data_IF_086262727848
#
_entry.id   IF_086262727848
#
_cell.length_a   1.000
_cell.length_b   1.000
_cell.length_c   1.000
_cell.angle_alpha   90.00
_cell.angle_beta   90.00
_cell.angle_gamma   90.00
#
_symmetry.space_group_name_H-M   'P 1'
#
loop_
_entity.id
_entity.type
_entity.pdbx_description
1 polymer ?
#
# COMPACT_ATOMS: atom_id res chain seq x y z
N UNK A 1 -5.93 -31.60 -28.05
CA UNK A 1 -6.04 -31.40 -26.60
C UNK A 1 -6.23 -30.35 -26.41
N UNK A 2 -7.64 -29.61 -25.89
CA UNK A 2 -7.97 -28.54 -25.37
C UNK A 2 -7.65 -28.32 -24.13
N UNK A 3 -6.34 -27.69 -23.70
CA UNK A 3 -5.54 -27.16 -22.71
C UNK A 3 -7.44 -26.23 -22.12
N UNK A 4 -8.14 -26.99 -21.09
CA UNK A 4 -8.78 -26.12 -20.29
C UNK A 4 -8.26 -24.96 -19.36
N UNK A 5 -9.10 -23.94 -20.02
CA UNK A 5 -8.64 -22.62 -18.96
C UNK A 5 -8.91 -22.95 -17.63
N UNK A 6 -8.09 -23.06 -17.15
CA UNK A 6 -8.31 -22.90 -15.79
C UNK A 6 -9.30 -21.58 -15.48
N UNK A 7 -10.52 -21.57 -14.67
CA UNK A 7 -11.54 -20.93 -13.96
C UNK A 7 -10.38 -19.92 -13.47
N UNK A 8 -10.15 -18.84 -13.77
CA UNK A 8 -9.81 -17.43 -12.78
C UNK A 8 -10.40 -17.26 -11.99
N UNK A 9 -10.20 -17.27 -10.78
CA UNK A 9 -10.54 -16.57 -9.20
C UNK A 9 -11.17 -15.24 -9.34
N UNK A 10 -9.99 -14.35 -9.87
CA UNK A 10 -10.79 -12.96 -10.00
C UNK A 10 -9.45 -12.29 -10.72
N UNK A 11 -10.31 -10.94 -11.00
CA UNK A 11 -8.76 -9.62 -11.42
C UNK A 11 -8.73 -8.97 -10.41
N UNK A 12 -7.21 -9.00 -9.75
CA UNK A 12 -6.67 -7.83 -8.75
C UNK A 12 -6.20 -7.09 -9.34
N UNK A 13 -6.69 -5.57 -9.43
CA UNK A 13 -5.55 -4.15 -9.54
C UNK A 13 -4.86 -3.60 -7.94
N UNK A 14 -3.25 -3.93 -8.13
CA UNK A 14 -2.94 -3.65 -6.96
C UNK A 14 -2.11 -2.47 -7.49
N UNK A 15 -2.68 -1.28 -7.11
CA UNK A 15 -1.70 0.03 -6.82
C UNK A 15 -0.32 -0.38 -5.67
N UNK A 16 0.51 0.43 -6.24
CA UNK A 16 1.57 0.16 -5.62
C UNK A 16 2.31 -1.16 -5.66
N UNK A 17 2.19 -2.16 -6.19
CA UNK A 17 2.71 -3.08 -6.77
C UNK A 17 4.12 -3.60 -6.68
N UNK A 18 4.74 -2.36 -6.70
CA UNK A 18 6.50 -2.72 -6.26
C UNK A 18 6.71 -2.16 -4.96
N UNK A 19 5.72 -2.23 -3.67
CA UNK A 19 6.00 -1.46 -2.89
C UNK A 19 6.07 -2.94 -2.21
N UNK A 20 6.47 -3.21 -1.02
CA UNK A 20 6.72 -4.47 0.02
C UNK A 20 5.56 -5.47 -0.18
N UNK A 21 4.33 -4.61 0.38
CA UNK A 21 3.42 -5.60 0.57
C UNK A 21 2.38 -5.53 -0.47
N UNK A 22 2.84 -4.80 -1.69
CA UNK A 22 2.29 -4.74 -2.97
C UNK A 22 3.29 -6.10 -3.74
N UNK A 23 4.26 -6.78 -3.42
CA UNK A 23 4.61 -7.64 -4.11
C UNK A 23 4.58 -8.85 -3.72
N UNK A 24 4.23 -9.16 -2.23
CA UNK A 24 3.84 -10.28 -1.00
C UNK A 24 2.40 -10.35 -1.61
N UNK A 25 1.44 -9.39 -1.80
CA UNK A 25 0.07 -9.34 -2.16
C UNK A 25 0.08 -10.38 -3.47
N UNK A 26 0.76 -9.63 -4.51
CA UNK A 26 0.92 -9.96 -6.10
C UNK A 26 1.26 -11.71 -6.05
N UNK A 27 2.20 -11.71 -5.21
CA UNK A 27 2.20 -13.40 -5.16
C UNK A 27 1.24 -14.16 -4.90
N UNK A 28 0.95 -13.75 -3.23
CA UNK A 28 -0.31 -14.59 -2.90
C UNK A 28 -1.60 -14.80 -3.53
N UNK A 29 -2.21 -13.70 -4.45
CA UNK A 29 -2.93 -14.02 -5.19
C UNK A 29 -2.68 -14.26 -6.75
N UNK A 30 -1.25 -14.29 -7.29
CA UNK A 30 -1.25 -15.23 -8.03
C UNK A 30 -1.06 -16.64 -7.99
N UNK A 31 -0.69 -16.87 -6.60
CA UNK A 31 -0.86 -18.26 -5.98
C UNK A 31 -2.15 -18.86 -5.94
N UNK A 32 -2.93 -17.68 -5.84
CA UNK A 32 -4.97 -18.18 -5.67
C UNK A 32 -5.71 -18.44 -7.32
N UNK A 33 -4.35 -18.06 -8.30
CA UNK A 33 -5.25 -17.90 -9.66
C UNK A 33 -5.85 -16.95 -10.06
N UNK A 34 -5.41 -15.75 -9.72
CA UNK A 34 -5.70 -14.07 -9.68
C UNK A 34 -5.22 -13.78 -11.12
N UNK A 35 -5.87 -13.11 -12.04
CA UNK A 35 -5.33 -12.55 -12.88
C UNK A 35 -4.41 -11.39 -12.08
N UNK A 36 -3.64 -10.90 -12.14
CA UNK A 36 -2.89 -9.24 -11.35
C UNK A 36 -2.20 -8.18 -12.18
N UNK A 37 -2.83 -7.45 -12.06
CA UNK A 37 -2.63 -6.03 -12.57
C UNK A 37 -1.99 -5.07 -11.26
N UNK A 38 -0.89 -4.73 -11.94
CA UNK A 38 0.09 -4.31 -11.51
C UNK A 38 0.50 -2.72 -11.50
N UNK A 39 -0.08 -1.56 -10.61
CA UNK A 39 -0.15 -0.53 -10.68
C UNK A 39 1.24 0.10 -10.34
N UNK A 40 2.13 1.26 -11.19
CA UNK A 40 3.47 1.81 -10.85
C UNK A 40 3.93 2.67 -11.11
N UNK A 41 4.39 3.44 -10.49
CA UNK A 41 5.12 4.89 -11.57
C UNK A 41 6.14 3.87 -12.55
N UNK A 42 5.83 4.90 -13.90
CA UNK A 42 6.87 4.45 -14.66
C UNK A 42 8.16 4.99 -14.36
N UNK A 43 9.10 3.95 -14.98
CA UNK A 43 10.68 3.46 -14.74
C UNK A 43 10.57 3.15 -13.33
N UNK A 44 9.97 2.74 -12.53
CA UNK A 44 10.26 1.47 -11.23
C UNK A 44 10.78 0.50 -11.33
N UNK A 45 11.52 0.36 -10.59
CA UNK A 45 12.36 -0.78 -10.51
C UNK A 45 11.66 -2.27 -10.55
N UNK A 46 11.59 -3.49 -10.88
CA UNK A 46 11.01 -4.97 -10.34
C UNK A 46 11.35 -5.65 -9.34
N UNK A 47 12.81 -5.46 -8.83
CA UNK A 47 13.81 -5.82 -8.52
C UNK A 47 13.28 -7.40 -7.16
N UNK A 48 12.00 -6.78 -6.74
CA UNK A 48 11.40 -7.53 -5.46
C UNK A 48 10.57 -8.46 -6.09
N UNK A 49 9.89 -7.91 -7.07
CA UNK A 49 9.34 -9.19 -8.16
C UNK A 49 10.12 -10.34 -8.94
N UNK A 50 11.42 -9.81 -8.81
CA UNK A 50 12.42 -10.93 -9.44
C UNK A 50 13.20 -11.60 -8.39
N UNK A 51 13.26 -11.28 -7.51
CA UNK A 51 13.37 -12.38 -5.75
C UNK A 51 12.15 -13.12 -5.93
N UNK A 52 10.77 -12.94 -5.89
CA UNK A 52 10.01 -13.45 -5.45
C UNK A 52 9.33 -14.41 -6.93
N UNK A 53 9.88 -14.20 -8.23
CA UNK A 53 10.08 -15.53 -9.14
C UNK A 53 8.38 -14.97 -9.76
N UNK A 54 7.97 -13.38 -9.48
CA UNK A 54 6.56 -13.08 -10.23
C UNK A 54 6.35 -12.18 -11.53
N UNK A 55 7.66 -11.57 -11.14
CA UNK A 55 8.04 -10.21 -12.53
C UNK A 55 7.18 -10.62 -13.71
N UNK A 56 7.46 -12.22 -14.67
CA UNK A 56 6.20 -12.33 -15.59
C UNK A 56 5.01 -12.77 -15.54
N UNK A 57 4.55 -12.38 -14.32
CA UNK A 57 3.14 -13.03 -14.03
C UNK A 57 2.60 -12.26 -13.87
N UNK A 58 3.09 -10.46 -13.66
CA UNK A 58 2.01 -9.15 -13.39
C UNK A 58 1.52 -8.62 -14.85
N UNK A 59 0.55 -7.96 -14.98
CA UNK A 59 0.50 -7.44 -16.08
C UNK A 59 0.65 -5.54 -15.66
N UNK A 60 1.94 -5.16 -15.71
CA UNK A 60 2.28 -4.00 -15.30
C UNK A 60 1.27 -2.75 -15.96
N UNK A 61 0.85 -1.53 -14.98
CA UNK A 61 0.23 -0.87 -15.82
C UNK A 61 1.58 0.28 -15.77
N UNK A 62 1.37 1.71 -16.23
CA UNK A 62 1.82 3.12 -15.72
C UNK A 62 0.91 3.37 -14.94
N UNK A 63 1.06 3.97 -13.45
CA UNK A 63 0.18 4.81 -12.61
C UNK A 63 0.81 5.83 -11.92
N UNK A 64 -0.02 7.03 -12.28
CA UNK A 64 0.54 8.07 -11.55
C UNK A 64 -0.62 8.83 -11.25
N UNK A 65 -0.67 8.30 -9.33
CA UNK A 65 -1.47 8.96 -8.22
C UNK A 65 -2.11 10.39 -8.53
N UNK A 66 -0.65 11.51 -8.94
CA UNK A 66 -1.15 12.38 -9.02
C UNK A 66 -2.33 13.02 -10.50
N UNK A 67 -2.48 11.99 -11.15
CA UNK A 67 -2.97 12.25 -12.80
C UNK A 67 -4.32 10.96 -12.22
N UNK A 68 -5.11 11.94 -12.16
CA UNK A 68 -6.76 10.87 -12.20
C UNK A 68 -6.91 10.54 -13.32
N UNK A 69 -6.68 10.87 -14.81
CA UNK A 69 -6.43 9.59 -16.01
C UNK A 69 -5.91 8.50 -15.92
N UNK A 70 -4.32 8.73 -15.32
CA UNK A 70 -3.89 7.05 -15.36
C UNK A 70 -4.97 6.26 -14.70
N UNK A 71 -5.47 6.99 -13.54
CA UNK A 71 -6.38 6.04 -12.49
C UNK A 71 -7.09 5.67 -13.52
N UNK A 72 -7.89 6.59 -13.97
CA UNK A 72 -8.90 6.00 -14.35
C UNK A 72 -9.04 5.14 -15.61
N UNK A 73 -8.05 5.47 -16.35
CA UNK A 73 -7.61 4.37 -17.24
C UNK A 73 -7.74 3.34 -16.58
N UNK A 74 -6.73 2.76 -15.55
CA UNK A 74 -6.78 1.52 -14.86
C UNK A 74 -7.67 0.85 -14.74
N UNK A 75 -8.70 1.08 -13.87
CA UNK A 75 -9.70 1.07 -13.59
C UNK A 75 -10.69 0.54 -14.65
N UNK A 76 -10.87 1.48 -15.77
CA UNK A 76 -11.82 1.11 -17.02
C UNK A 76 -11.34 0.11 -17.90
N UNK A 77 -9.75 0.03 -18.15
CA UNK A 77 -9.44 -1.24 -18.91
C UNK A 77 -9.47 -2.89 -17.98
N UNK A 78 -8.98 -2.41 -16.83
CA UNK A 78 -8.97 -3.93 -16.00
C UNK A 78 -10.37 -4.43 -15.50
N UNK A 79 -11.05 -3.26 -15.33
CA UNK A 79 -13.07 -3.82 -14.82
C UNK A 79 -12.13 -5.04 -13.62
N UNK A 80 -11.48 -4.62 -13.11
CA UNK A 80 -10.88 -5.65 -11.30
C UNK A 80 -12.36 -6.16 -10.82
N UNK A 81 -12.29 -7.02 -9.97
CA UNK A 81 -13.12 -7.46 -9.13
C UNK A 81 -12.43 -7.22 -7.42
N UNK A 82 -11.18 -6.90 -7.59
CA UNK A 82 -10.74 -6.62 -6.55
C UNK A 82 -9.79 -5.38 -6.92
N UNK A 83 -9.45 -4.25 -5.73
CA UNK A 83 -8.39 -3.55 -5.74
C UNK A 83 -8.43 -3.45 -4.95
N UNK A 84 -6.72 -3.31 -4.33
CA UNK A 84 -5.71 -3.34 -3.68
C UNK A 84 -5.07 -1.95 -3.59
N UNK A 85 -5.10 -0.84 -2.70
CA UNK A 85 -4.74 0.52 -2.97
C UNK A 85 -3.68 0.54 -1.87
N UNK A 86 -2.63 0.25 -2.20
CA UNK A 86 -1.16 0.18 -1.37
C UNK A 86 -0.45 0.84 -1.63
N UNK A 87 -0.56 1.84 -2.42
CA UNK A 87 0.01 3.08 -3.10
C UNK A 87 0.43 4.00 -1.97
N UNK A 88 1.22 5.17 -1.89
CA UNK A 88 1.30 6.10 -1.04
C UNK A 88 2.72 6.80 -0.63
N UNK A 89 2.94 7.89 -1.00
CA UNK A 89 3.99 8.40 -0.01
C UNK A 89 4.12 8.12 1.21
N UNK A 90 4.86 6.97 2.04
CA UNK A 90 4.78 6.56 2.95
C UNK A 90 5.46 7.10 4.40
N UNK A 91 6.24 7.95 4.03
CA UNK A 91 7.82 9.01 4.86
C UNK A 91 7.22 9.69 5.91
N UNK A 92 6.59 9.92 6.94
CA UNK A 92 6.22 10.73 8.08
C UNK A 92 7.18 11.82 7.71
N UNK A 93 8.25 11.48 7.44
CA UNK A 93 9.47 13.35 7.37
C UNK A 93 9.41 13.53 5.91
N UNK A 94 9.30 13.19 5.27
CA UNK A 94 9.09 13.24 3.92
C UNK A 94 7.54 13.84 3.65
N UNK A 95 6.75 13.77 4.71
CA UNK A 95 5.41 15.03 4.32
C UNK A 95 5.13 16.04 5.15
N UNK A 96 6.45 16.31 5.78
CA UNK A 96 6.79 17.81 6.47
C UNK A 96 7.08 18.40 5.56
N UNK A 97 8.32 18.10 4.67
CA UNK A 97 8.82 18.43 3.57
C UNK A 97 7.93 19.05 2.27
N UNK A 98 7.18 18.26 1.99
CA UNK A 98 6.19 18.14 0.70
C UNK A 98 4.53 18.19 1.75
N UNK A 99 4.41 18.71 2.15
CA UNK A 99 2.36 18.52 2.72
C UNK A 99 1.43 18.32 1.61
N UNK A 100 1.78 19.16 0.49
CA UNK A 100 0.82 19.49 -0.51
C UNK A 100 0.76 17.83 -1.52
N UNK A 101 2.00 17.72 -1.81
CA UNK A 101 2.55 16.64 -2.32
C UNK A 101 1.63 15.14 -1.64
N UNK A 102 1.97 15.24 -0.41
CA UNK A 102 1.42 14.12 0.40
C UNK A 102 0.15 14.41 0.78
N UNK A 103 -0.53 15.22 0.74
CA UNK A 103 -2.04 15.10 0.34
C UNK A 103 -2.58 14.98 -0.84
N UNK A 104 -1.77 14.93 -1.80
CA UNK A 104 -2.75 14.87 -3.50
C UNK A 104 -1.76 13.35 -3.08
N UNK A 105 -0.92 12.67 -3.21
CA UNK A 105 -0.79 11.22 -3.78
C UNK A 105 -1.41 10.30 -2.38
N UNK A 106 -1.85 10.93 -1.43
CA UNK A 106 -2.68 10.02 0.08
C UNK A 106 -3.72 10.20 0.14
N UNK A 107 -4.84 11.43 -0.43
CA UNK A 107 -5.74 11.66 -0.08
C UNK A 107 -7.01 11.67 -1.00
N UNK A 108 -6.32 12.98 -1.95
CA UNK A 108 -6.97 13.05 -3.25
C UNK A 108 -7.04 12.46 -4.53
N UNK A 109 -5.92 11.44 -4.38
CA UNK A 109 -6.31 10.27 -5.14
C UNK A 109 -6.88 9.28 -5.14
N UNK A 110 -7.18 9.28 -3.63
CA UNK A 110 -8.59 7.98 -3.13
C UNK A 110 -9.96 8.48 -3.73
N UNK A 111 -10.17 9.96 -3.48
CA UNK A 111 -11.18 10.37 -4.23
C UNK A 111 -11.08 10.31 -5.77
N UNK A 112 -9.60 10.16 -6.36
CA UNK A 112 -9.61 9.69 -8.20
C UNK A 112 -10.03 8.22 -8.04
N UNK A 113 -9.56 7.37 -6.82
CA UNK A 113 -9.81 5.59 -7.39
C UNK A 113 -11.18 5.93 -7.25
N UNK A 114 -11.76 6.34 -5.87
CA UNK A 114 -13.21 6.18 -5.48
C UNK A 114 -14.32 6.44 -6.59
N UNK A 115 -13.99 7.29 -7.31
CA UNK A 115 -15.11 8.10 -8.74
C UNK A 115 -14.71 7.12 -9.72
N UNK A 116 -13.19 6.77 -10.15
CA UNK A 116 -13.33 5.55 -11.07
C UNK A 116 -13.81 3.93 -10.88
N UNK A 117 -14.19 3.48 -9.46
CA UNK A 117 -14.68 2.70 -9.31
C UNK A 117 -15.73 2.87 -9.68
N UNK A 118 -16.87 3.68 -9.27
CA UNK A 118 -17.88 4.07 -9.31
C UNK A 118 -18.56 4.07 -10.64
N UNK A 119 -17.73 4.35 -11.46
CA UNK A 119 -18.07 4.79 -12.83
C UNK A 119 -17.73 3.55 -13.89
N UNK A 120 -16.91 2.56 -13.20
CA UNK A 120 -16.43 2.10 -14.40
C UNK A 120 -16.52 0.43 -13.48
N UNK A 121 -16.31 0.37 -12.22
CA UNK A 121 -15.98 -1.47 -11.70
C UNK A 121 -17.14 -1.28 -10.24
N UNK A 122 -18.10 -0.83 -10.45
CA UNK A 122 -19.10 -0.43 -9.45
C UNK A 122 -19.37 -1.86 -8.46
N UNK A 123 -18.94 -2.85 -9.05
CA UNK A 123 -18.81 -4.19 -7.82
C UNK A 123 -17.19 -4.70 -7.72
N UNK A 124 -16.73 -3.96 -7.78
CA UNK A 124 -15.20 -4.12 -7.37
C UNK A 124 -15.67 -3.92 -5.75
N UNK A 125 -14.63 -4.69 -5.42
CA UNK A 125 -13.65 -4.75 -3.78
C UNK A 125 -12.93 -3.67 -3.45
N UNK A 126 -13.06 -2.60 -3.01
CA UNK A 126 -11.62 -2.12 -2.36
C UNK A 126 -10.85 -2.49 -1.34
N UNK A 127 -9.97 -2.50 -1.08
CA UNK A 127 -9.03 -2.91 -0.39
C UNK A 127 -8.31 -1.18 0.11
N UNK A 128 -8.15 -0.57 1.06
CA UNK A 128 -7.69 0.71 1.23
C UNK A 128 -6.49 0.38 2.45
N UNK A 129 -5.36 0.39 2.26
CA UNK A 129 -4.81 0.82 2.90
C UNK A 129 -4.01 1.91 4.00
N UNK A 130 -4.88 1.47 5.31
CA UNK A 130 -5.10 3.23 6.02
C UNK A 130 -3.62 2.71 6.92
N UNK A 131 -2.82 3.34 7.65
CA UNK A 131 -2.46 3.53 9.01
C UNK A 131 -2.34 3.50 10.19
N UNK A 132 -1.61 2.82 11.11
CA UNK A 132 -1.75 3.29 12.75
C UNK A 132 -1.31 5.10 13.18
N UNK A 133 -0.48 5.42 12.02
CA UNK A 133 0.07 6.90 12.15
C UNK A 133 -1.18 7.79 12.64
N UNK A 134 -2.56 7.38 11.80
CA UNK A 134 -4.23 8.31 12.29
C UNK A 134 -4.09 8.40 13.72
N UNK A 135 -4.15 7.55 14.17
CA UNK A 135 -4.18 7.33 15.90
C UNK A 135 -3.38 8.39 16.40
N UNK A 136 -1.99 8.79 16.06
CA UNK A 136 -1.43 9.77 16.06
C UNK A 136 -0.75 10.14 17.75
N UNK A 137 -1.52 10.65 18.86
CA UNK A 137 -1.26 11.03 20.05
C UNK A 137 -2.31 9.86 20.93
N UNK A 138 -2.08 9.08 21.54
CA UNK A 138 -3.09 8.20 21.97
C UNK A 138 -3.27 8.14 23.54
N UNK A 139 -4.35 8.19 23.88
CA UNK A 139 -4.47 8.26 25.29
C UNK A 139 -4.91 6.84 25.87
N UNK A 140 -4.97 5.74 24.99
CA UNK A 140 -5.62 4.62 25.56
C UNK A 140 -4.57 3.56 24.77
N UNK A 141 -4.15 2.46 25.17
CA UNK A 141 -3.54 1.55 24.80
C UNK A 141 -4.10 0.29 25.06
N UNK A 142 -4.23 -1.29 24.49
CA UNK A 142 -4.21 -1.42 22.90
C UNK A 142 -5.29 -0.12 22.46
N UNK A 143 -5.05 0.47 21.04
CA UNK A 143 -5.63 0.71 20.22
C UNK A 143 -6.96 -0.02 19.52
N UNK A 144 -7.59 0.38 19.23
CA UNK A 144 -9.12 -0.35 18.96
C UNK A 144 -9.72 0.51 17.61
N UNK A 145 -10.65 -0.23 16.71
CA UNK A 145 -11.20 0.42 15.48
C UNK A 145 -11.85 1.69 16.39
N UNK A 146 -12.42 1.82 17.27
CA UNK A 146 -13.24 2.92 18.00
C UNK A 146 -12.24 4.09 18.53
N UNK A 147 -10.81 3.73 18.35
CA UNK A 147 -9.78 4.57 18.84
C UNK A 147 -10.23 5.50 18.39
N UNK A 148 -10.30 6.58 18.89
CA UNK A 148 -10.14 8.55 18.20
C UNK A 148 -8.60 8.62 17.40
N UNK A 149 -9.00 9.01 15.96
CA UNK A 149 -7.70 9.46 15.60
C UNK A 149 -7.55 11.03 16.07
N UNK A 150 -5.68 11.12 16.05
CA UNK A 150 -5.46 12.26 16.41
C UNK A 150 -4.35 12.72 15.79
N UNK A 151 -4.13 12.40 14.19
CA UNK A 151 -3.06 13.02 13.52
C UNK A 151 -1.68 13.97 14.38
N UNK A 152 -0.96 13.59 13.69
CA UNK A 152 0.20 13.96 13.93
C UNK A 152 1.11 14.65 12.97
N UNK A 153 1.03 14.21 11.72
CA UNK A 153 1.40 14.46 10.60
C UNK A 153 0.68 14.56 9.34
N UNK A 154 1.18 15.51 8.35
CA UNK A 154 0.06 16.04 6.87
C UNK A 154 -0.01 14.11 6.14
N UNK A 155 1.29 13.48 6.63
CA UNK A 155 0.62 12.20 5.90
C UNK A 155 -0.28 11.51 6.77
N UNK A 156 -0.29 11.54 8.18
CA UNK A 156 -1.51 10.65 9.03
C UNK A 156 -2.70 11.65 8.84
N UNK A 157 -3.09 12.86 8.65
CA UNK A 157 -4.15 13.81 8.24
C UNK A 157 -4.47 13.35 7.06
N UNK A 158 -3.91 13.29 6.18
CA UNK A 158 -4.23 12.33 4.81
C UNK A 158 -4.61 11.04 4.91
N UNK A 159 -3.89 10.30 5.72
CA UNK A 159 -4.58 8.78 5.82
C UNK A 159 -5.88 8.71 6.59
N UNK A 160 -6.05 9.70 7.63
CA UNK A 160 -7.58 9.99 7.76
C UNK A 160 -8.81 10.35 6.94
N UNK A 161 -8.15 11.43 6.34
CA UNK A 161 -9.14 11.81 5.40
C UNK A 161 -9.20 10.69 4.09
N UNK A 162 -8.46 9.80 3.50
CA UNK A 162 -8.57 8.87 2.76
C UNK A 162 -9.49 7.51 3.28
N UNK A 163 -9.77 7.11 4.67
CA UNK A 163 -10.17 6.31 4.86
C UNK A 163 -11.50 6.77 5.60
N UNK A 164 -11.92 8.11 5.63
CA UNK A 164 -13.24 8.32 5.85
C UNK A 164 -13.62 8.73 4.65
N UNK A 165 -13.04 8.80 3.60
CA UNK A 165 -13.57 8.96 2.31
C UNK A 165 -14.76 7.79 1.46
N UNK A 166 -13.30 6.09 2.12
CA UNK A 166 -13.87 5.13 1.77
C UNK A 166 -15.12 5.05 2.59
N UNK A 167 -15.19 5.50 3.57
CA UNK A 167 -16.27 4.98 4.61
C UNK A 167 -17.94 5.61 4.15
N UNK A 168 -17.24 7.24 3.47
CA UNK A 168 -18.48 7.65 3.53
C UNK A 168 -18.96 7.15 1.77
N UNK A 169 -18.21 6.73 0.76
CA UNK A 169 -18.76 6.08 -0.27
C UNK A 169 -19.21 4.69 -0.05
N UNK A 170 -18.91 4.31 0.80
CA UNK A 170 -19.71 3.02 1.36
C UNK A 170 -20.88 3.42 1.85
N UNK A 171 -21.51 4.02 2.94
CA UNK A 171 -22.68 4.68 3.39
C UNK A 171 -23.47 5.39 2.15
N UNK A 172 -23.17 6.36 1.20
CA UNK A 172 -23.30 7.44 0.29
C UNK A 172 -23.88 6.45 -0.70
N UNK A 173 -22.81 5.74 -1.68
CA UNK A 173 -23.00 5.19 -2.75
C UNK A 173 -23.10 3.35 -3.03
N UNK A 174 -23.00 2.96 -2.09
CA UNK A 174 -23.31 1.54 -1.21
C UNK A 174 -21.51 0.72 -2.06
N UNK A 175 -20.92 1.40 -2.54
CA UNK A 175 -19.49 0.80 -2.40
C UNK A 175 -19.10 -0.56 -1.84
N UNK A 176 -18.56 -1.09 -2.43
CA UNK A 176 -17.92 -2.07 -1.11
C UNK A 176 -16.32 -1.98 -1.01
N UNK A 177 -16.13 -0.64 -0.27
CA UNK A 177 -14.81 -0.36 0.54
C UNK A 177 -14.33 -0.57 1.43
N UNK A 178 -13.13 -1.44 2.48
CA UNK A 178 -12.98 -1.54 3.28
C UNK A 178 -11.61 -0.67 4.05
N UNK A 179 -11.38 -0.68 4.85
CA UNK A 179 -9.67 0.19 5.13
C UNK A 179 -8.80 -0.99 6.11
N UNK A 180 -7.51 -1.49 6.00
CA UNK A 180 -6.91 -1.93 6.95
C UNK A 180 -5.96 -0.75 7.41
N UNK A 181 -6.58 -0.83 9.00
CA UNK A 181 -5.39 0.45 9.55
C UNK A 181 -4.19 -0.37 9.61
N UNK A 182 -3.48 -0.73 9.28
CA UNK A 182 -1.55 -1.02 9.08
C UNK A 182 -0.97 -0.59 10.36
N UNK A 183 -0.32 -1.51 10.98
CA UNK A 183 1.07 -1.19 11.77
C UNK A 183 2.18 -1.18 11.50
N UNK A 184 3.64 -1.25 12.18
CA UNK A 184 4.75 -1.52 11.49
C UNK A 184 4.80 -2.75 11.10
N UNK A 185 4.84 -3.37 9.45
CA UNK A 185 5.63 -4.57 9.02
C UNK A 185 6.50 -4.58 8.22
N UNK A 186 7.55 -5.28 8.45
CA UNK A 186 8.81 -5.19 7.99
C UNK A 186 8.70 -6.99 7.11
N UNK A 187 10.11 -6.59 6.20
CA UNK A 187 10.23 -7.90 5.67
C UNK A 187 12.09 -7.50 4.87
N UNK A 188 12.57 -8.89 4.43
CA UNK A 188 13.63 -8.35 3.47
C UNK A 188 13.49 -7.42 2.22
N UNK A 189 12.12 -7.51 2.09
CA UNK A 189 11.57 -6.61 0.70
C UNK A 189 11.34 -5.22 1.06
N UNK A 190 11.90 -4.57 2.18
CA UNK A 190 11.78 -2.94 3.19
C UNK A 190 12.50 -1.94 2.34
N UNK A 191 12.31 -1.04 1.84
CA UNK A 191 13.22 -0.35 1.17
C UNK A 191 14.11 0.31 2.33
N UNK A 192 15.71 0.61 1.88
CA UNK A 192 16.72 1.11 2.81
C UNK A 192 16.11 2.00 3.96
N UNK A 193 15.31 2.97 3.44
CA UNK A 193 15.11 4.28 4.02
C UNK A 193 14.05 3.71 5.42
N UNK A 194 13.97 2.90 5.64
CA UNK A 194 13.31 2.31 6.97
C UNK A 194 13.90 1.89 7.94
N UNK A 195 13.38 2.09 8.84
CA UNK A 195 14.79 1.92 10.29
C UNK A 195 14.97 0.40 10.45
N UNK A 196 14.32 -0.64 10.28
CA UNK A 196 14.62 -1.58 10.30
C UNK A 196 15.50 -2.32 9.26
N UNK A 197 15.06 -1.86 7.77
CA UNK A 197 16.15 -2.14 6.84
C UNK A 197 17.40 -1.75 7.08
N UNK A 198 17.52 -0.17 7.39
CA UNK A 198 18.88 0.68 7.90
C UNK A 198 19.77 -0.17 8.51
N UNK A 199 18.69 -0.28 9.70
CA UNK A 199 19.76 -1.24 11.35
C UNK A 199 20.63 -2.72 10.58
N UNK A 200 19.38 -3.41 9.51
CA UNK A 200 20.00 -4.36 9.10
C UNK A 200 20.94 -3.92 8.64
N UNK A 201 21.20 -3.21 7.05
CA UNK A 201 22.05 -2.76 6.39
C UNK A 201 23.30 -2.69 7.20
N UNK A 202 23.30 -1.42 7.71
CA UNK A 202 24.27 -0.90 8.98
C UNK A 202 25.33 -1.50 9.63
N UNK A 203 24.41 -2.91 9.84
CA UNK A 203 25.09 -3.59 10.99
C UNK A 203 26.14 -4.61 9.91
N UNK A 204 25.29 -5.21 8.93
CA UNK A 204 26.13 -5.87 7.70
C UNK A 204 27.56 -5.37 6.93
N UNK A 205 27.09 -3.84 7.05
CA UNK A 205 28.36 -3.26 6.24
C UNK A 205 29.40 -3.05 6.96
N UNK A 206 29.09 -2.48 8.45
CA UNK A 206 29.96 -2.39 10.06
C UNK A 206 30.71 -3.83 10.31
N UNK A 207 30.01 -5.06 9.86
CA UNK A 207 30.50 -5.99 10.33
C UNK A 207 31.34 -6.64 8.53
N UNK A 208 31.16 -6.33 8.10
CA UNK A 208 32.17 -6.84 6.73
C UNK A 208 32.93 -5.98 5.84
N UNK A 209 32.72 -4.63 6.30
CA UNK A 209 33.27 -3.85 5.13
C UNK A 209 33.75 -2.53 5.81
N UNK A 210 33.81 -2.47 7.13
CA UNK A 210 34.42 -1.72 8.13
C UNK A 210 33.42 -0.47 7.85
N UNK A 211 31.97 -0.58 8.24
CA UNK A 211 30.90 0.68 8.00
C UNK A 211 31.11 1.76 9.16
N UNK A 212 30.38 2.89 8.58
CA UNK A 212 30.20 4.02 9.48
C UNK A 212 29.10 3.56 11.40
N UNK A 213 29.31 4.34 11.84
CA UNK A 213 28.26 4.32 12.66
C UNK A 213 26.62 4.37 12.06
N UNK A 214 25.59 3.81 12.98
CA UNK A 214 24.35 3.88 12.41
C UNK A 214 23.79 4.99 12.76
N UNK A 215 23.56 6.15 12.26
CA UNK A 215 22.70 7.28 12.77
C UNK A 215 21.15 6.72 12.53
N UNK A 216 20.30 6.54 13.79
CA UNK A 216 19.39 6.40 14.32
C UNK A 216 18.21 7.92 15.24
N UNK A 217 17.57 7.89 14.54
CA UNK A 217 16.54 9.55 15.42
C UNK A 217 16.14 8.65 17.04
N UNK A 218 15.02 8.97 17.66
CA UNK A 218 14.27 8.47 18.75
C UNK A 218 14.52 6.98 19.35
N UNK A 219 15.71 6.39 20.10
CA UNK A 219 15.85 5.40 20.27
C UNK A 219 15.22 4.62 21.52
N UNK A 220 13.69 5.57 21.88
CA UNK A 220 12.93 5.33 23.13
C UNK A 220 11.37 5.04 22.30
N UNK A 221 11.50 5.20 20.93
CA UNK A 221 10.00 4.96 20.42
C UNK A 221 9.72 3.52 20.08
N UNK A 222 8.54 3.48 21.03
CA UNK A 222 8.23 2.13 20.99
C UNK A 222 6.89 1.78 19.81
N UNK A 223 6.98 0.62 19.14
CA UNK A 223 6.20 0.18 18.23
C UNK A 223 5.89 -1.17 18.04
N UNK A 224 4.69 -0.91 17.72
CA UNK A 224 4.52 -2.89 17.08
C UNK A 224 4.64 -2.79 15.55
N UNK A 225 5.27 -4.52 15.81
CA UNK A 225 6.08 -5.15 14.60
C UNK A 225 5.45 -6.12 13.95
N UNK A 226 4.97 -6.03 13.16
CA UNK A 226 4.75 -7.79 12.24
C UNK A 226 5.83 -7.72 11.26
N UNK A 227 5.11 -9.18 10.66
CA UNK A 227 5.87 -9.83 8.90
C UNK A 227 4.88 -9.18 7.54
N UNK A 228 5.36 -8.33 6.48
CA UNK A 228 4.59 -8.11 5.83
C UNK A 228 3.87 -9.18 5.20
N UNK A 229 4.86 -10.00 5.17
CA UNK A 229 3.71 -11.49 4.42
C UNK A 229 2.60 -11.80 4.90
N UNK A 230 2.47 -11.76 6.59
CA UNK A 230 1.00 -12.29 7.06
C UNK A 230 0.03 -10.96 7.00
N UNK A 231 0.30 -9.66 7.19
CA UNK A 231 -0.43 -8.92 7.03
C UNK A 231 -0.89 -8.84 5.86
N UNK A 232 -0.48 -9.00 4.30
CA UNK A 232 -0.83 -8.95 3.17
C UNK A 232 -1.84 -10.47 2.75
N UNK A 233 -1.99 -11.24 3.84
CA UNK A 233 -3.17 -12.42 3.80
C UNK A 233 -4.22 -11.86 4.61
N UNK A 234 -4.08 -10.68 5.64
CA UNK A 234 -5.34 -10.12 6.58
C UNK A 234 -6.56 -9.34 4.76
N UNK A 235 -5.19 -8.92 4.08
CA UNK A 235 -5.63 -7.67 2.98
C UNK A 235 -6.70 -9.11 2.35
N UNK A 236 -6.87 -9.76 1.63
CA UNK A 236 -7.68 -10.66 0.75
C UNK A 236 -8.13 -11.89 1.05
#
# INVERSE_FOLDING_TARGET
>A
MTVAREKLAGRALILGVNGQDGTYLARFLLGRGYEVFGGRRKGSSNWRHSLLRVVDRITYLNIDLSDPTSINEAVSRTRPTEIYNLAAESSVAASFEDPTGCVRTNAISVVHLLESIRSHAPQSRLYQASSSEMFGRVDIVPQTETTRFRPQSPYAVAKVSAHVMVQMYREVYGLHGCCGILFNHESPLRAENFVKRKITRGLAERCFAGGRPIKLGNLQASRDWGFAGDYVRGCG
#
